data_IF_711449040293
#
_entry.id   IF_711449040293
#
_cell.length_a   1.000
_cell.length_b   1.000
_cell.length_c   1.000
_cell.angle_alpha   90.00
_cell.angle_beta   90.00
_cell.angle_gamma   90.00
#
_symmetry.space_group_name_H-M   'P 1'
#
loop_
_entity.id
_entity.type
_entity.pdbx_description
1 polymer ?
#
# COMPACT_ATOMS: atom_id res chain seq x y z
N UNK A 1 -3.72 -44.41 -14.56
CA UNK A 1 -3.62 -42.79 -15.46
C UNK A 1 -4.33 -42.00 -14.79
N UNK A 2 -6.01 -42.46 -14.82
CA UNK A 2 -6.86 -41.06 -14.38
C UNK A 2 -6.97 -40.42 -13.17
N UNK A 3 -6.12 -40.88 -11.65
CA UNK A 3 -5.73 -40.29 -10.56
C UNK A 3 -4.83 -39.12 -10.76
N UNK A 4 -3.96 -39.80 -11.88
CA UNK A 4 -2.86 -38.38 -11.89
C UNK A 4 -2.68 -37.23 -12.68
N UNK A 5 -4.47 -37.27 -13.43
CA UNK A 5 -4.82 -36.22 -14.54
C UNK A 5 -5.61 -35.03 -13.44
N UNK A 6 -6.60 -35.86 -12.95
CA UNK A 6 -7.25 -35.04 -11.67
C UNK A 6 -6.43 -34.74 -10.88
N UNK A 7 -5.50 -35.22 -10.05
CA UNK A 7 -4.24 -34.24 -9.32
C UNK A 7 -3.80 -32.85 -10.24
N UNK A 8 -3.39 -33.07 -11.55
CA UNK A 8 -3.24 -32.28 -11.77
C UNK A 8 -3.96 -30.71 -12.05
N UNK A 9 -4.88 -31.06 -12.26
CA UNK A 9 -6.31 -30.45 -12.56
C UNK A 9 -6.81 -29.80 -11.02
N UNK A 10 -6.33 -30.41 -10.02
CA UNK A 10 -6.84 -29.82 -8.79
C UNK A 10 -5.80 -28.70 -8.69
N UNK A 11 -4.21 -29.36 -8.74
CA UNK A 11 -2.81 -28.33 -8.28
C UNK A 11 -3.24 -26.73 -9.36
N UNK A 12 -3.85 -27.59 -10.67
CA UNK A 12 -3.71 -25.97 -11.57
C UNK A 12 -4.87 -24.99 -11.48
N UNK A 13 -6.42 -25.37 -10.76
CA UNK A 13 -7.64 -24.72 -10.35
C UNK A 13 -6.76 -24.11 -9.11
N UNK A 14 -6.56 -24.58 -7.93
CA UNK A 14 -5.54 -24.03 -6.73
C UNK A 14 -5.07 -23.28 -7.28
N UNK A 15 -3.61 -23.05 -7.92
CA UNK A 15 -2.83 -22.21 -8.57
C UNK A 15 -3.39 -21.03 -9.30
N UNK A 16 -4.47 -21.20 -10.30
CA UNK A 16 -5.14 -20.10 -10.79
C UNK A 16 -6.44 -19.52 -10.12
N UNK A 17 -6.81 -20.36 -9.25
CA UNK A 17 -7.90 -19.72 -7.70
C UNK A 17 -7.23 -18.28 -7.15
N UNK A 18 -5.52 -19.21 -6.56
CA UNK A 18 -4.60 -18.12 -6.00
C UNK A 18 -4.37 -16.68 -6.67
N UNK A 19 -4.11 -17.13 -8.14
CA UNK A 19 -3.83 -16.06 -8.73
C UNK A 19 -4.63 -14.90 -9.10
N UNK A 20 -5.97 -15.33 -9.57
CA UNK A 20 -7.42 -14.77 -9.46
C UNK A 20 -7.68 -13.86 -7.96
N UNK A 21 -7.40 -14.43 -7.25
CA UNK A 21 -7.47 -13.84 -5.66
C UNK A 21 -6.58 -12.90 -5.25
N UNK A 22 -5.32 -12.52 -6.04
CA UNK A 22 -4.38 -11.51 -6.04
C UNK A 22 -4.65 -10.62 -6.99
N UNK A 23 -5.08 -11.16 -8.15
CA UNK A 23 -5.96 -10.04 -9.42
C UNK A 23 -6.65 -9.18 -8.57
N UNK A 24 -7.84 -10.35 -7.92
CA UNK A 24 -9.43 -9.48 -7.73
C UNK A 24 -9.14 -8.49 -6.58
N UNK A 25 -7.71 -8.85 -6.04
CA UNK A 25 -7.35 -7.77 -4.33
C UNK A 25 -7.06 -6.53 -5.22
N UNK A 26 -5.97 -6.81 -6.17
CA UNK A 26 -5.63 -5.10 -7.20
C UNK A 26 -6.63 -4.49 -7.15
N UNK A 27 -7.50 -5.31 -8.39
CA UNK A 27 -8.15 -4.28 -9.22
C UNK A 27 -9.52 -3.74 -8.52
N UNK A 28 -10.39 -4.06 -7.39
CA UNK A 28 -11.26 -3.24 -6.92
C UNK A 28 -10.25 -2.51 -5.37
N UNK A 29 -9.63 -2.52 -5.25
CA UNK A 29 -8.93 -1.66 -4.28
C UNK A 29 -8.48 -0.33 -4.82
N UNK A 30 -8.10 -0.89 -6.05
CA UNK A 30 -7.37 0.21 -7.22
C UNK A 30 -8.47 1.42 -7.53
N UNK A 31 -9.45 0.70 -8.12
CA UNK A 31 -10.88 1.47 -8.12
C UNK A 31 -11.68 2.44 -7.01
N UNK A 32 -11.69 1.94 -5.60
CA UNK A 32 -12.22 2.91 -4.59
C UNK A 32 -10.73 3.51 -4.42
N UNK A 33 -9.47 3.23 -4.26
CA UNK A 33 -8.53 4.04 -4.15
C UNK A 33 -8.45 5.27 -5.05
N UNK A 34 -8.24 5.19 -6.66
CA UNK A 34 -8.69 6.45 -7.49
C UNK A 34 -9.86 7.14 -7.25
N UNK A 35 -10.79 6.28 -7.54
CA UNK A 35 -12.36 7.24 -6.69
C UNK A 35 -12.16 8.43 -5.22
N UNK A 36 -11.43 7.72 -4.43
CA UNK A 36 -11.03 8.45 -3.09
C UNK A 36 -10.52 9.50 -3.43
N UNK A 37 -9.23 9.52 -4.13
CA UNK A 37 -7.76 10.31 -4.22
C UNK A 37 -8.25 11.33 -5.43
N UNK A 38 -9.11 10.51 -6.45
CA UNK A 38 -9.86 11.84 -7.36
C UNK A 38 -11.18 12.46 -6.83
N UNK A 39 -11.80 12.18 -6.16
CA UNK A 39 -12.50 13.10 -5.15
C UNK A 39 -12.32 13.67 -4.15
N UNK A 40 -11.07 13.87 -3.48
CA UNK A 40 -10.10 14.79 -2.59
C UNK A 40 -9.64 15.82 -4.18
N UNK A 41 -9.04 15.54 -4.94
CA UNK A 41 -8.59 16.43 -6.03
C UNK A 41 -9.53 17.54 -6.53
N UNK A 42 -10.61 16.94 -6.66
CA UNK A 42 -11.65 17.83 -7.01
C UNK A 42 -13.04 18.33 -6.02
N UNK A 43 -12.79 18.22 -4.58
CA UNK A 43 -12.73 18.82 -3.13
C UNK A 43 -12.24 19.79 -2.47
N UNK A 44 -11.02 19.72 -2.84
CA UNK A 44 -10.58 20.87 -2.34
C UNK A 44 -10.09 22.44 -2.52
N UNK A 45 -10.44 23.09 -2.14
CA UNK A 45 -10.20 24.54 -2.55
C UNK A 45 -9.39 25.23 -3.49
N UNK A 46 -9.92 25.98 -4.54
CA UNK A 46 -9.17 26.02 -5.72
C UNK A 46 -7.52 26.58 -5.84
N UNK A 47 -7.09 27.14 -4.52
CA UNK A 47 -5.75 27.74 -4.56
C UNK A 47 -5.00 26.75 -3.30
N UNK A 48 -5.48 25.70 -2.73
CA UNK A 48 -4.92 24.79 -2.30
C UNK A 48 -4.87 23.12 -3.22
N UNK A 49 -5.63 23.25 -3.83
CA UNK A 49 -5.32 22.78 -5.22
C UNK A 49 -4.23 22.77 -6.41
N UNK A 50 -3.76 23.78 -6.41
CA UNK A 50 -2.82 24.61 -7.24
C UNK A 50 -1.45 24.48 -6.11
N UNK A 51 -1.64 24.29 -5.09
CA UNK A 51 -0.60 24.52 -4.17
C UNK A 51 0.22 23.02 -3.90
N UNK A 52 -0.84 21.92 -3.34
CA UNK A 52 -1.07 20.65 -3.09
C UNK A 52 -1.06 19.76 -3.92
N UNK A 53 -1.78 19.89 -5.00
CA UNK A 53 -2.08 18.82 -5.54
C UNK A 53 -1.28 18.14 -6.60
N UNK A 54 -0.13 18.26 -6.97
CA UNK A 54 0.53 17.28 -7.33
C UNK A 54 1.23 16.78 -6.55
N UNK A 55 1.73 17.30 -5.28
CA UNK A 55 2.04 16.22 -4.22
C UNK A 55 1.37 15.79 -3.48
N UNK A 56 -0.11 15.74 -2.99
CA UNK A 56 -0.84 14.79 -2.50
C UNK A 56 -1.16 13.66 -3.64
N UNK A 57 -1.04 14.08 -4.95
CA UNK A 57 -1.43 12.94 -5.85
C UNK A 57 -0.03 11.85 -5.80
N UNK A 58 0.70 12.47 -6.04
CA UNK A 58 2.38 11.59 -5.90
C UNK A 58 2.44 10.66 -4.59
N UNK A 59 2.20 11.41 -3.57
CA UNK A 59 2.14 10.88 -2.74
C UNK A 59 1.26 9.62 -2.05
N UNK A 60 -0.11 10.26 -2.45
CA UNK A 60 -1.08 8.91 -2.57
C UNK A 60 -0.63 7.87 -3.87
N UNK A 61 -0.27 7.82 -4.84
CA UNK A 61 0.28 7.20 -6.06
C UNK A 61 1.65 6.47 -5.22
N UNK A 62 2.22 6.52 -4.52
CA UNK A 62 3.50 6.12 -3.97
C UNK A 62 3.28 5.07 -2.43
N UNK A 63 2.01 5.41 -1.84
CA UNK A 63 1.41 4.88 -0.71
C UNK A 63 0.55 3.99 -1.60
N UNK A 64 0.14 3.87 -2.41
CA UNK A 64 -0.77 2.99 -3.09
C UNK A 64 0.56 1.52 -3.44
N UNK A 65 1.32 2.17 -4.16
CA UNK A 65 2.59 1.23 -4.99
C UNK A 65 3.32 0.62 -3.73
N UNK A 66 3.36 1.23 -2.42
CA UNK A 66 3.61 0.80 -1.45
C UNK A 66 2.84 -0.57 -0.70
N UNK A 67 1.33 -0.32 -0.91
CA UNK A 67 0.36 -1.33 -0.10
C UNK A 67 0.32 -2.53 -1.25
N UNK A 68 0.31 -1.74 -2.90
CA UNK A 68 -0.17 -3.29 -3.66
C UNK A 68 1.93 -4.31 -3.36
N UNK A 69 2.75 -3.72 -3.10
CA UNK A 69 4.24 -4.12 -2.74
C UNK A 69 4.01 -4.83 -1.63
N UNK A 70 2.58 -5.22 -1.10
CA UNK A 70 2.54 -5.69 0.59
C UNK A 70 3.98 -4.88 1.72
N UNK A 71 4.37 -4.48 1.45
CA UNK A 71 4.72 -2.80 2.25
C UNK A 71 4.21 -2.11 3.11
N UNK A 72 3.51 -2.05 2.96
CA UNK A 72 2.47 -1.64 3.36
C UNK A 72 1.21 -2.24 3.88
N UNK A 73 0.43 -2.68 5.38
CA UNK A 73 -0.50 -2.90 5.70
C UNK A 73 -1.86 -2.95 5.42
N UNK A 74 -2.94 -3.55 5.40
CA UNK A 74 -4.16 -3.07 5.57
C UNK A 74 -5.03 -2.34 6.39
N UNK A 75 -4.16 -2.36 7.61
CA UNK A 75 -4.42 -1.36 8.72
C UNK A 75 -4.33 -0.19 8.14
N UNK A 76 -2.65 -0.09 7.42
CA UNK A 76 -1.87 1.19 7.56
C UNK A 76 -3.22 2.02 6.38
N UNK A 77 -3.49 1.41 5.27
CA UNK A 77 -4.65 1.43 4.16
C UNK A 77 -5.88 2.31 5.00
N UNK A 78 -6.70 0.99 5.73
CA UNK A 78 -7.50 1.40 6.52
C UNK A 78 -7.01 3.21 6.73
N UNK A 79 -6.46 3.41 7.66
CA UNK A 79 -6.23 4.94 9.00
C UNK A 79 -5.76 6.01 7.83
N UNK A 80 -4.89 5.75 6.80
CA UNK A 80 -4.74 6.61 5.64
C UNK A 80 -6.56 7.26 4.72
N UNK A 81 -7.05 5.94 4.62
CA UNK A 81 -8.37 6.24 3.86
C UNK A 81 -9.45 7.01 4.71
N UNK A 82 -8.85 6.50 6.21
CA UNK A 82 -9.52 7.30 7.78
C UNK A 82 -9.30 8.64 7.42
N UNK A 83 -8.12 8.94 7.48
CA UNK A 83 -7.88 10.66 7.37
C UNK A 83 -7.81 11.42 6.16
N UNK A 84 -8.38 10.85 5.47
CA UNK A 84 -8.58 11.26 3.96
C UNK A 84 -10.54 11.20 3.74
N UNK A 85 -11.20 10.38 4.41
CA UNK A 85 -12.53 10.75 4.63
C UNK A 85 -12.59 11.64 5.76
N UNK A 86 -11.54 11.85 7.33
CA UNK A 86 -11.73 12.98 7.99
C UNK A 86 -11.44 14.50 7.05
N UNK A 87 -10.45 14.69 6.73
CA UNK A 87 -10.04 15.90 6.20
C UNK A 87 -11.73 16.21 4.72
N UNK A 88 -11.78 15.23 4.02
CA UNK A 88 -12.80 15.87 3.24
C UNK A 88 -14.49 15.87 3.97
N UNK A 89 -14.20 15.51 5.03
CA UNK A 89 -15.34 16.35 5.91
C UNK A 89 -15.36 17.29 6.99
N UNK A 90 -14.57 18.52 6.89
CA UNK A 90 -13.93 19.40 7.34
C UNK A 90 -15.16 20.37 6.60
N UNK A 91 -15.39 21.35 6.88
CA UNK A 91 -16.26 21.96 6.65
C UNK A 91 -15.27 23.37 6.13
N UNK A 92 -14.34 23.58 6.47
CA UNK A 92 -12.93 24.45 5.96
C UNK A 92 -11.69 23.74 6.04
N UNK A 93 -10.78 23.21 4.96
CA UNK A 93 -9.65 22.70 4.90
C UNK A 93 -8.73 23.60 4.48
N UNK A 94 -8.45 23.43 5.44
CA UNK A 94 -6.72 24.60 5.51
C UNK A 94 -5.43 24.46 5.01
N UNK A 95 -4.44 24.85 4.67
CA UNK A 95 -3.11 24.99 4.54
C UNK A 95 -2.20 23.59 5.24
N UNK A 96 -2.69 23.90 6.33
CA UNK A 96 -1.70 22.96 7.81
C UNK A 96 -2.61 21.44 7.75
N UNK A 97 -3.84 21.40 7.40
CA UNK A 97 -4.48 20.17 6.95
C UNK A 97 -4.08 19.53 6.18
N UNK A 98 -3.81 19.86 5.00
CA UNK A 98 -3.50 18.58 3.60
C UNK A 98 -2.02 19.21 4.29
N UNK A 99 -1.19 19.85 4.45
CA UNK A 99 0.36 19.06 4.96
C UNK A 99 0.30 18.35 5.72
N UNK A 100 -0.44 18.39 7.08
CA UNK A 100 -0.06 17.33 7.55
C UNK A 100 -0.77 15.87 7.01
N UNK A 101 -1.85 15.81 6.40
CA UNK A 101 -2.02 14.76 5.64
C UNK A 101 -0.83 14.07 4.64
N UNK A 102 -0.58 14.84 3.96
CA UNK A 102 0.71 14.72 3.06
C UNK A 102 1.77 13.86 3.93
N UNK A 103 2.24 14.68 4.97
CA UNK A 103 3.40 14.38 5.74
C UNK A 103 3.01 13.44 6.58
N UNK A 104 1.86 12.87 6.72
CA UNK A 104 1.46 11.50 7.70
C UNK A 104 1.35 10.68 6.45
N UNK A 105 1.03 10.35 5.37
CA UNK A 105 0.86 8.95 4.27
C UNK A 105 2.78 9.14 3.78
N UNK A 106 3.23 9.94 3.75
CA UNK A 106 4.59 9.98 3.77
C UNK A 106 5.31 9.22 4.87
N UNK A 107 5.12 9.70 5.72
CA UNK A 107 5.63 8.71 7.13
C UNK A 107 5.44 7.62 6.74
N UNK A 108 3.90 6.52 6.93
CA UNK A 108 3.85 5.64 6.80
C UNK A 108 4.26 4.78 5.95
N UNK A 109 4.47 5.35 4.76
CA UNK A 109 5.03 4.32 3.97
C UNK A 109 6.75 3.98 3.92
N UNK A 110 7.34 5.23 3.89
CA UNK A 110 9.03 5.36 4.65
C UNK A 110 8.89 4.32 5.66
N UNK A 111 8.61 4.58 7.15
CA UNK A 111 8.43 4.06 8.28
C UNK A 111 8.38 2.26 7.34
N UNK A 112 7.43 1.87 6.77
CA UNK A 112 7.33 1.11 6.40
C UNK A 112 8.36 0.79 5.39
N UNK A 113 9.01 0.85 4.40
CA UNK A 113 10.11 0.71 4.08
C UNK A 113 10.73 0.57 4.36
N UNK A 114 11.21 1.14 5.58
CA UNK A 114 12.95 1.18 6.45
C UNK A 114 12.74 -0.20 7.50
N UNK A 115 11.67 -0.28 7.73
CA UNK A 115 11.26 -1.92 8.51
C UNK A 115 11.58 -3.17 7.56
N UNK A 116 11.01 -3.08 6.50
CA UNK A 116 11.49 -3.84 5.37
C UNK A 116 12.73 -3.91 5.47
N UNK A 117 13.36 -3.28 4.63
CA UNK A 117 14.80 -2.66 4.74
C UNK A 117 15.30 -3.93 5.59
N UNK A 118 15.30 -2.85 6.99
CA UNK A 118 16.19 -3.70 8.02
C UNK A 118 15.89 -4.96 8.16
N UNK A 119 14.42 -5.62 7.92
CA UNK A 119 14.37 -7.11 8.19
C UNK A 119 15.30 -7.85 7.21
N UNK A 120 15.24 -7.27 5.80
CA UNK A 120 16.20 -7.60 4.57
C UNK A 120 17.83 -7.63 5.04
N UNK A 121 18.19 -6.85 5.96
CA UNK A 121 19.98 -6.92 6.39
C UNK A 121 19.85 -7.81 7.19
N UNK A 122 19.01 -7.93 8.52
CA UNK A 122 18.46 -8.65 9.22
C UNK A 122 19.17 -10.20 9.16
N UNK A 123 18.20 -10.74 7.96
CA UNK A 123 18.40 -12.00 7.39
C UNK A 123 19.52 -11.91 6.81
N UNK A 124 19.84 -11.44 5.91
CA UNK A 124 21.22 -11.87 5.07
C UNK A 124 22.11 -11.96 6.26
N UNK A 125 22.37 -10.77 7.26
CA UNK A 125 22.88 -11.14 8.35
C UNK A 125 23.41 -12.70 9.07
N UNK A 126 22.26 -12.81 9.35
CA UNK A 126 22.02 -14.62 9.97
C UNK A 126 22.18 -15.19 8.53
N UNK A 127 21.58 -15.34 7.71
CA UNK A 127 22.31 -16.17 6.63
C UNK A 127 23.71 -16.53 6.30
N UNK A 128 24.64 -15.40 6.72
CA UNK A 128 26.56 -15.56 6.63
C UNK A 128 27.19 -16.15 7.63
N UNK A 129 25.86 -16.23 8.89
CA UNK A 129 26.92 -16.90 10.19
C UNK A 129 26.46 -18.25 10.35
N UNK A 130 27.15 -19.25 9.71
CA UNK A 130 26.29 -20.78 9.56
C UNK A 130 27.98 -21.04 10.81
N UNK A 131 27.61 -20.99 11.84
CA UNK A 131 28.54 -21.36 12.97
C UNK A 131 29.79 -21.35 12.78
N UNK A 132 30.82 -20.77 13.51
CA UNK A 132 32.15 -21.03 14.33
C UNK A 132 31.57 -22.17 14.96
N UNK A 133 31.72 -23.58 14.35
CA UNK A 133 32.39 -24.59 14.65
C UNK A 133 33.11 -24.54 16.39
N UNK A 134 32.64 -24.40 16.72
CA UNK A 134 33.60 -24.26 18.09
C UNK A 134 34.24 -26.00 18.54
N UNK A 135 35.00 -26.36 18.26
CA UNK A 135 35.78 -27.79 18.45
C UNK A 135 35.16 -27.95 19.96
#
# INVERSE_FOLDING_TARGET
MKMKRTLIIIVVVVVVGIGALIAFRSTIGESIYNKEVGVLSSGLPSELSTKYGQELSYTMDKFWSCYTDEIVSQNDMTDVMQRLRDLRSQSEIKDIDVFNFIGYVSRVYTDAMNKKHQKYIDNELKSEDPGIIHQ
#
